data_IF_177892126910
#
_entry.id   IF_177892126910
#
_cell.length_a   1.000
_cell.length_b   1.000
_cell.length_c   1.000
_cell.angle_alpha   90.00
_cell.angle_beta   90.00
_cell.angle_gamma   90.00
#
_symmetry.space_group_name_H-M   'P 1'
#
loop_
_entity.id
_entity.type
_entity.pdbx_description
1 polymer ?
#
# COMPACT_ATOMS: atom_id res chain seq x y z
N UNK A 1 14.47 0.95 28.34
CA UNK A 1 15.23 -0.31 27.13
C UNK A 1 15.24 0.20 26.25
N UNK A 2 16.69 0.10 25.37
CA UNK A 2 16.78 1.05 23.99
C UNK A 2 16.81 0.04 23.21
N UNK A 3 16.07 -0.08 21.59
CA UNK A 3 15.70 -0.54 20.98
C UNK A 3 16.99 -1.32 19.95
N UNK A 4 18.23 -0.61 20.77
CA UNK A 4 19.77 -1.24 19.76
C UNK A 4 19.95 -2.36 20.53
N UNK A 5 19.10 -2.84 22.16
CA UNK A 5 20.05 -3.71 22.72
C UNK A 5 19.19 -4.97 22.64
N UNK A 6 18.20 -4.73 22.20
CA UNK A 6 16.80 -6.12 22.25
C UNK A 6 17.09 -6.29 21.00
N UNK A 7 18.16 -5.92 19.62
CA UNK A 7 18.57 -6.50 18.38
C UNK A 7 19.91 -7.25 18.85
N UNK A 8 20.59 -6.51 19.47
CA UNK A 8 21.40 -6.94 19.84
C UNK A 8 21.38 -8.53 20.83
N UNK A 9 20.60 -8.56 21.47
CA UNK A 9 20.15 -9.86 22.22
C UNK A 9 19.90 -10.81 21.65
N UNK A 10 18.32 -10.25 20.83
CA UNK A 10 17.89 -11.66 19.68
C UNK A 10 18.71 -12.20 18.74
N UNK A 11 19.94 -11.51 18.21
CA UNK A 11 21.16 -12.40 17.36
C UNK A 11 21.51 -13.40 17.70
N UNK A 12 21.71 -13.46 19.43
CA UNK A 12 22.67 -14.53 20.19
C UNK A 12 21.97 -15.68 20.44
N UNK A 13 20.51 -15.74 19.89
CA UNK A 13 19.86 -16.83 20.34
C UNK A 13 19.82 -17.75 18.98
N UNK A 14 20.31 -16.78 17.52
CA UNK A 14 20.10 -18.13 16.59
C UNK A 14 21.79 -18.54 15.90
N UNK A 15 22.49 -18.46 17.15
CA UNK A 15 24.05 -19.16 16.93
C UNK A 15 24.02 -20.61 17.36
N UNK A 16 23.17 -21.14 17.91
CA UNK A 16 23.48 -22.27 18.57
C UNK A 16 23.09 -23.28 17.69
N UNK A 17 23.42 -23.59 16.34
CA UNK A 17 23.48 -24.87 15.33
C UNK A 17 22.92 -24.13 14.06
N UNK A 18 23.83 -24.58 13.47
CA UNK A 18 24.49 -25.64 12.38
C UNK A 18 25.83 -25.45 11.70
N UNK A 19 26.65 -26.77 12.08
CA UNK A 19 27.72 -26.97 11.22
C UNK A 19 27.88 -26.68 10.08
N UNK A 20 29.26 -26.01 9.34
CA UNK A 20 29.35 -25.89 8.30
C UNK A 20 29.58 -27.29 7.58
N UNK A 21 28.88 -27.26 6.62
CA UNK A 21 29.20 -28.65 5.71
C UNK A 21 28.67 -28.14 3.88
N UNK A 22 29.87 -28.29 3.12
CA UNK A 22 29.79 -27.13 1.85
C UNK A 22 29.47 -28.34 1.35
N UNK A 23 28.54 -28.06 0.44
CA UNK A 23 27.99 -28.53 -0.78
C UNK A 23 26.38 -27.43 -0.98
N UNK A 24 26.83 -26.73 -1.52
CA UNK A 24 25.97 -25.21 -2.33
C UNK A 24 24.45 -25.43 -2.95
N UNK A 25 24.21 -26.51 -3.08
CA UNK A 25 22.56 -26.59 -3.52
C UNK A 25 21.51 -26.80 -2.36
N UNK A 26 21.40 -27.61 -1.47
CA UNK A 26 20.78 -28.26 -0.14
C UNK A 26 20.29 -26.81 0.43
N UNK A 27 20.52 -25.97 0.77
CA UNK A 27 20.27 -24.98 1.95
C UNK A 27 18.55 -24.62 1.88
N UNK A 28 18.29 -24.44 0.55
CA UNK A 28 16.70 -24.04 0.33
C UNK A 28 16.18 -25.19 0.07
N UNK A 29 16.65 -26.63 0.11
CA UNK A 29 15.63 -27.71 0.43
C UNK A 29 15.32 -28.09 1.26
N UNK A 30 16.55 -28.62 2.79
CA UNK A 30 16.10 -28.68 3.63
C UNK A 30 15.77 -27.24 4.84
N UNK A 31 15.68 -26.29 4.32
CA UNK A 31 14.76 -24.89 4.50
C UNK A 31 13.28 -25.55 4.09
N UNK A 32 13.17 -26.08 3.01
CA UNK A 32 11.57 -26.10 2.69
C UNK A 32 10.95 -27.38 2.66
N UNK A 33 11.86 -28.23 3.45
CA UNK A 33 11.77 -29.84 3.98
C UNK A 33 11.59 -29.49 5.60
N UNK A 34 12.40 -28.60 5.90
CA UNK A 34 11.77 -28.35 7.98
C UNK A 34 11.03 -27.35 8.17
N UNK A 35 11.03 -26.51 7.04
CA UNK A 35 9.69 -25.68 7.32
C UNK A 35 9.17 -25.58 6.01
N UNK A 36 7.89 -26.77 5.88
CA UNK A 36 7.08 -27.42 4.96
C UNK A 36 6.32 -26.44 4.60
N UNK A 37 5.79 -26.04 3.58
CA UNK A 37 4.96 -25.63 2.69
C UNK A 37 3.96 -25.11 3.62
N UNK A 38 4.24 -23.92 4.44
CA UNK A 38 2.84 -23.36 5.08
C UNK A 38 1.97 -22.47 3.86
N UNK A 39 1.27 -23.49 2.82
CA UNK A 39 0.52 -22.78 2.04
C UNK A 39 -0.57 -23.10 3.78
N UNK A 40 -1.02 -22.16 3.84
CA UNK A 40 -2.42 -21.52 4.45
C UNK A 40 -3.54 -22.28 3.74
N UNK A 41 -4.29 -22.95 3.77
CA UNK A 41 -5.28 -23.80 2.79
C UNK A 41 -6.39 -23.03 3.16
N UNK A 42 -6.00 -22.10 4.43
CA UNK A 42 -7.37 -21.29 5.07
C UNK A 42 -7.41 -19.95 4.02
N UNK A 43 -8.80 -20.25 3.69
CA UNK A 43 -9.16 -18.76 2.94
C UNK A 43 -8.53 -18.17 4.17
N UNK A 44 -7.68 -16.44 3.97
CA UNK A 44 -7.55 -15.55 4.38
C UNK A 44 -9.02 -14.93 4.85
N UNK A 45 -8.73 -14.98 6.52
CA UNK A 45 -10.05 -14.00 7.12
C UNK A 45 -10.16 -12.25 7.21
N UNK A 46 -8.98 -11.80 5.93
CA UNK A 46 -9.20 -10.83 5.70
C UNK A 46 -8.27 -10.57 4.17
N UNK A 47 -8.42 -9.82 3.38
CA UNK A 47 -8.12 -9.39 2.24
C UNK A 47 -7.01 -8.70 2.32
N UNK A 48 -5.78 -8.61 1.65
CA UNK A 48 -4.76 -7.07 1.35
C UNK A 48 -5.16 -6.26 0.84
N UNK A 49 -4.91 -4.90 0.79
CA UNK A 49 -4.91 -4.07 -0.40
C UNK A 49 -3.87 -3.17 0.26
N UNK A 50 -3.01 -2.45 -1.41
CA UNK A 50 -2.50 -1.43 -1.23
C UNK A 50 -2.59 0.12 -1.36
N UNK A 51 -2.22 0.91 -0.17
CA UNK A 51 -1.84 1.97 -0.41
C UNK A 51 -1.04 3.02 -1.03
N UNK A 52 -1.38 3.92 -1.94
CA UNK A 52 -0.65 4.11 -2.73
C UNK A 52 0.46 5.36 -2.59
N UNK A 53 0.01 5.38 -1.19
CA UNK A 53 1.89 6.24 -0.65
C UNK A 53 3.09 4.81 -0.21
N UNK A 54 2.63 3.64 -0.32
CA UNK A 54 3.70 2.68 -0.64
C UNK A 54 4.71 3.03 -1.60
N UNK A 55 4.05 3.69 -3.14
CA UNK A 55 5.15 4.17 -3.86
C UNK A 55 5.08 5.62 -4.19
N UNK A 56 4.84 6.33 -3.21
CA UNK A 56 5.09 7.66 -3.30
C UNK A 56 6.50 8.18 -3.99
N UNK A 57 7.88 7.34 -3.62
CA UNK A 57 9.19 7.85 -3.98
C UNK A 57 9.10 7.92 -5.64
N UNK A 58 8.35 6.74 -6.23
CA UNK A 58 8.14 6.24 -7.73
C UNK A 58 7.26 7.30 -8.36
N UNK A 59 5.87 7.59 -7.74
CA UNK A 59 5.00 8.40 -8.06
C UNK A 59 5.80 9.70 -8.46
N UNK A 60 6.73 10.15 -7.31
CA UNK A 60 7.02 11.77 -6.89
C UNK A 60 8.07 12.09 -8.14
N UNK A 61 8.73 10.99 -8.45
CA UNK A 61 10.27 11.17 -9.42
C UNK A 61 9.17 10.67 -10.73
N UNK A 62 8.06 10.45 -10.81
CA UNK A 62 7.36 10.45 -12.05
C UNK A 62 8.20 8.90 -13.05
N UNK A 63 8.73 7.78 -12.40
CA UNK A 63 9.30 6.54 -12.70
C UNK A 63 8.01 6.24 -12.64
N UNK A 64 6.67 6.12 -11.67
CA UNK A 64 5.54 5.29 -11.84
C UNK A 64 4.55 6.61 -12.71
N UNK A 65 3.97 6.25 -13.51
CA UNK A 65 2.68 7.18 -13.68
C UNK A 65 1.03 6.75 -12.59
N UNK A 66 0.74 7.77 -12.25
CA UNK A 66 -0.88 7.85 -11.52
C UNK A 66 -1.68 6.54 -12.25
N UNK A 67 -2.04 7.08 -13.59
CA UNK A 67 -2.56 6.02 -14.07
C UNK A 67 -2.74 4.30 -14.02
N UNK A 68 -1.09 3.77 -13.75
CA UNK A 68 -0.67 2.57 -13.75
C UNK A 68 -0.73 1.98 -12.51
N UNK A 69 -1.01 2.74 -11.48
CA UNK A 69 -0.67 2.28 -9.98
C UNK A 69 -2.05 0.79 -9.58
N UNK A 70 -3.09 1.21 -10.40
CA UNK A 70 -3.80 0.01 -10.65
C UNK A 70 -2.97 -1.57 -10.89
N UNK A 71 -2.38 -1.44 -12.22
CA UNK A 71 -1.92 -2.55 -12.89
C UNK A 71 -0.48 -2.96 -11.84
N UNK A 72 0.14 -1.92 -11.18
CA UNK A 72 1.03 -2.07 -10.19
C UNK A 72 0.74 -3.07 -9.51
N UNK A 73 -0.46 -2.53 -8.54
CA UNK A 73 -0.80 -2.99 -7.37
C UNK A 73 -1.20 -4.95 -7.69
N UNK A 74 -1.73 -5.04 -9.32
CA UNK A 74 -1.67 -6.51 -9.91
C UNK A 74 -0.58 -7.23 -9.86
N UNK A 75 0.70 -6.38 -10.12
CA UNK A 75 1.65 -6.96 -10.61
C UNK A 75 1.89 -7.68 -9.09
N UNK A 76 2.04 -6.93 -8.14
CA UNK A 76 2.06 -7.40 -6.38
C UNK A 76 0.71 -8.59 -6.02
N UNK A 77 -0.05 -9.00 -7.14
CA UNK A 77 -0.72 -10.27 -6.75
C UNK A 77 -1.62 -9.28 -5.60
N UNK A 78 -2.08 -8.09 -5.17
CA UNK A 78 -2.49 -7.22 -4.36
C UNK A 78 -3.91 -7.07 -5.45
N UNK A 79 -4.96 -7.34 -4.87
CA UNK A 79 -6.53 -7.01 -5.32
C UNK A 79 -7.50 -5.67 -5.14
N UNK A 80 -6.78 -5.08 -3.95
CA UNK A 80 -7.30 -4.23 -3.85
C UNK A 80 -6.43 -2.58 -3.70
N UNK A 81 -7.15 -1.55 -3.85
CA UNK A 81 -5.75 -0.15 -3.57
C UNK A 81 -6.53 1.10 -3.16
N UNK A 82 -6.03 1.69 -2.35
CA UNK A 82 -5.73 3.25 -2.28
C UNK A 82 -5.70 3.89 -2.08
N UNK A 83 -5.93 4.59 -3.10
CA UNK A 83 -5.50 6.51 -3.65
C UNK A 83 -5.17 7.31 -2.44
N UNK A 84 -4.14 8.52 -2.95
CA UNK A 84 -4.02 9.41 -1.85
C UNK A 84 -3.97 10.99 -3.06
N UNK A 85 -5.27 11.56 -2.61
CA UNK A 85 -5.45 12.43 -3.47
C UNK A 85 -4.30 13.77 -4.20
N UNK A 86 -2.71 13.63 -3.54
CA UNK A 86 -1.71 14.46 -3.56
C UNK A 86 -1.31 14.17 -4.94
N UNK A 87 -1.41 12.88 -6.04
CA UNK A 87 -0.75 11.90 -6.80
C UNK A 87 -2.08 12.37 -7.73
N UNK A 88 -3.38 13.21 -7.68
CA UNK A 88 -4.31 13.67 -8.95
C UNK A 88 -5.23 14.79 -8.53
N UNK A 89 -4.62 15.87 -7.22
CA UNK A 89 -5.30 16.67 -6.73
C UNK A 89 -6.04 17.80 -7.92
N UNK A 90 -5.41 17.95 -9.26
CA UNK A 90 -5.69 18.91 -9.98
C UNK A 90 -6.74 18.02 -11.22
N UNK A 91 -6.61 17.14 -10.63
CA UNK A 91 -7.83 16.08 -11.55
C UNK A 91 -9.02 15.49 -11.11
N UNK A 92 -9.15 16.15 -9.89
CA UNK A 92 -10.48 15.35 -9.02
C UNK A 92 -11.87 15.67 -9.51
N UNK A 93 -11.70 17.04 -10.13
CA UNK A 93 -12.70 17.08 -10.83
C UNK A 93 -13.48 16.93 -12.83
N UNK A 94 -11.90 16.32 -13.12
CA UNK A 94 -11.85 15.87 -14.46
C UNK A 94 -12.63 14.65 -13.98
N UNK A 95 -13.66 14.52 -15.34
CA UNK A 95 -14.83 13.33 -15.18
C UNK A 95 -14.07 12.23 -16.29
N UNK A 96 -12.78 12.66 -17.18
CA UNK A 96 -13.04 11.75 -18.56
C UNK A 96 -11.51 10.91 -17.85
N UNK A 97 -10.41 12.09 -16.75
CA UNK A 97 -9.72 11.43 -16.37
C UNK A 97 -9.96 10.11 -14.61
N UNK A 98 -11.27 10.80 -13.89
CA UNK A 98 -11.60 9.73 -13.09
C UNK A 98 -12.21 8.22 -13.97
N UNK A 99 -12.85 8.55 -15.12
CA UNK A 99 -12.96 7.83 -15.90
C UNK A 99 -11.85 6.44 -16.24
N UNK A 100 -10.91 6.77 -16.25
CA UNK A 100 -9.80 6.63 -16.75
C UNK A 100 -9.13 5.61 -15.63
N UNK A 101 -9.54 5.88 -14.68
CA UNK A 101 -8.93 5.49 -13.48
C UNK A 101 -9.53 4.21 -13.34
N UNK A 102 -10.91 4.55 -13.14
CA UNK A 102 -12.11 3.39 -12.86
C UNK A 102 -11.85 2.31 -14.52
N UNK A 103 -11.63 2.28 -15.90
CA UNK A 103 -10.93 1.87 -16.29
C UNK A 103 -9.88 0.74 -16.08
N UNK A 104 -9.20 1.38 -15.77
CA UNK A 104 -7.82 0.85 -15.84
C UNK A 104 -7.61 0.09 -14.45
N UNK A 105 -8.14 0.18 -13.30
CA UNK A 105 -8.77 -0.35 -11.77
C UNK A 105 -9.34 -2.03 -12.86
N UNK A 106 -10.59 -1.85 -13.14
CA UNK A 106 -11.51 -2.98 -13.68
C UNK A 106 -10.53 -3.30 -14.59
N UNK A 107 -9.86 -2.87 -15.89
CA UNK A 107 -8.87 -3.75 -16.60
C UNK A 107 -7.84 -4.92 -15.84
N UNK A 108 -7.27 -4.21 -14.77
CA UNK A 108 -6.59 -4.83 -14.47
C UNK A 108 -7.10 -5.71 -13.03
N UNK A 109 -8.63 -5.74 -12.70
CA UNK A 109 -8.98 -6.57 -11.85
C UNK A 109 -8.50 -6.46 -10.12
N UNK A 110 -8.31 -5.16 -10.15
CA UNK A 110 -8.40 -4.13 -8.94
C UNK A 110 -9.52 -3.64 -8.36
N UNK A 111 -9.71 -3.92 -7.22
CA UNK A 111 -10.97 -3.13 -6.48
C UNK A 111 -10.41 -1.96 -5.85
N UNK A 112 -11.08 -0.60 -6.31
CA UNK A 112 -10.65 1.18 -5.59
C UNK A 112 -11.22 0.89 -3.96
N UNK A 113 -10.37 1.31 -3.08
CA UNK A 113 -11.19 0.88 -1.85
C UNK A 113 -11.87 2.36 -1.28
N UNK A 114 -10.68 3.29 -1.16
CA UNK A 114 -10.83 4.77 -0.95
C UNK A 114 -9.94 5.50 -1.35
N UNK A 115 -10.09 6.67 -0.96
CA UNK A 115 -9.07 8.22 -1.20
C UNK A 115 -8.69 8.88 0.14
N UNK A 116 -7.67 8.29 0.20
CA UNK A 116 -6.81 9.41 1.60
C UNK A 116 -6.38 10.87 1.40
N UNK A 117 -7.50 11.57 2.07
CA UNK A 117 -6.73 13.23 1.54
C UNK A 117 -6.11 13.71 2.79
N UNK A 118 -5.27 13.95 1.98
CA UNK A 118 -4.01 15.38 2.69
C UNK A 118 -4.11 16.58 1.88
N UNK A 119 -3.16 17.56 2.93
CA UNK A 119 -3.50 18.98 2.13
C UNK A 119 -4.57 20.07 1.83
N UNK A 120 -5.60 19.49 2.22
CA UNK A 120 -6.90 19.95 2.54
C UNK A 120 -7.45 20.49 3.68
N UNK A 121 -6.68 20.57 4.79
CA UNK A 121 -6.75 21.56 6.16
C UNK A 121 -7.27 20.58 6.88
N UNK A 122 -6.91 21.34 8.08
CA UNK A 122 -7.70 20.37 9.51
C UNK A 122 -9.07 20.48 10.55
N UNK A 123 -9.54 19.49 9.75
CA UNK A 123 -11.34 18.83 10.81
C UNK A 123 -11.57 19.39 11.59
N UNK A 124 -10.47 19.20 12.50
CA UNK A 124 -10.69 19.89 14.05
C UNK A 124 -9.54 21.39 14.03
N UNK A 125 -9.74 22.28 12.87
CA UNK A 125 -9.37 23.42 13.57
C UNK A 125 -10.25 24.22 14.49
N UNK A 126 -9.44 24.91 15.57
CA UNK A 126 -10.40 25.90 16.37
C UNK A 126 -11.30 26.29 15.93
N UNK A 127 -10.94 27.29 14.77
CA UNK A 127 -11.54 28.80 14.22
C UNK A 127 -12.95 27.94 13.68
N UNK A 128 -14.07 28.50 13.85
CA UNK A 128 -15.10 28.07 13.15
C UNK A 128 -15.49 28.37 11.49
N UNK A 129 -14.92 29.48 11.44
CA UNK A 129 -14.70 29.66 9.70
C UNK A 129 -13.90 28.87 8.98
N UNK A 130 -12.75 28.35 8.89
CA UNK A 130 -11.33 27.48 8.97
C UNK A 130 -12.11 26.18 8.91
N UNK A 131 -12.58 25.77 10.04
CA UNK A 131 -12.78 24.90 9.75
C UNK A 131 -14.20 24.43 8.99
N UNK A 132 -14.95 25.23 8.75
CA UNK A 132 -16.20 24.74 7.36
C UNK A 132 -15.69 24.89 6.51
N UNK A 133 -14.78 25.66 6.55
CA UNK A 133 -13.84 25.69 4.67
C UNK A 133 -13.28 24.39 4.39
N UNK A 134 -12.48 23.52 5.74
CA UNK A 134 -12.05 22.32 5.61
C UNK A 134 -12.77 21.70 4.90
N UNK A 135 -14.22 21.46 5.90
CA UNK A 135 -15.27 20.25 5.11
C UNK A 135 -15.90 20.68 3.98
N UNK A 136 -15.77 21.37 3.57
CA UNK A 136 -16.14 22.62 1.71
C UNK A 136 -14.98 22.07 0.79
N UNK A 137 -13.71 21.77 1.18
CA UNK A 137 -12.58 21.46 0.60
C UNK A 137 -13.04 19.84 0.21
N UNK A 138 -13.35 18.95 1.22
CA UNK A 138 -13.39 17.86 1.12
C UNK A 138 -14.90 17.07 0.52
N UNK A 139 -15.77 17.87 0.21
CA UNK A 139 -16.39 17.99 -0.27
C UNK A 139 -16.58 17.01 -2.17
N UNK A 140 -15.36 17.44 -3.23
CA UNK A 140 -15.18 16.93 -4.21
C UNK A 140 -14.19 15.65 -3.90
N UNK A 141 -13.78 15.23 -3.08
CA UNK A 141 -13.10 13.76 -3.24
C UNK A 141 -13.98 12.70 -2.46
N UNK A 142 -15.07 13.40 -1.42
CA UNK A 142 -16.62 12.41 -1.68
C UNK A 142 -17.23 12.04 -2.91
N UNK A 143 -17.80 13.66 -3.80
CA UNK A 143 -18.13 13.03 -5.37
C UNK A 143 -17.37 12.43 -6.09
N UNK A 144 -15.68 12.51 -5.88
CA UNK A 144 -14.69 11.39 -6.79
C UNK A 144 -14.88 9.76 -6.35
N UNK A 145 -14.70 9.82 -5.08
CA UNK A 145 -14.97 8.74 -4.22
C UNK A 145 -16.35 7.89 -4.90
N UNK A 146 -17.43 8.49 -5.21
CA UNK A 146 -18.38 7.91 -5.77
C UNK A 146 -18.34 8.00 -7.27
N UNK A 147 -17.80 7.98 -8.58
CA UNK A 147 -17.88 7.53 -9.26
C UNK A 147 -17.54 6.35 -9.63
#
# INVERSE_FOLDING_TARGET
MKRRDFLKTGAAAFAGAVAVTTTGCHFGEAWREAHGSMRADATPWFSISLAQWSLHRELFKGELNHLDFAATAREFGIDGIEYVNQFFMEKVRNASYLAEMNQRAADADVQQLLIMVDGEGRLGDPDLVTRKQVVDRHRKWLEAAAT
#
